data_IF_700512140486
#
_entry.id   IF_700512140486
#
_cell.length_a   1.000
_cell.length_b   1.000
_cell.length_c   1.000
_cell.angle_alpha   90.00
_cell.angle_beta   90.00
_cell.angle_gamma   90.00
#
_symmetry.space_group_name_H-M   'P 1'
#
loop_
_entity.id
_entity.type
_entity.pdbx_description
1 polymer ?
#
# COMPACT_ATOMS: atom_id res chain seq x y z
N UNK A 1 -5.56 -20.18 5.43
CA UNK A 1 -4.89 -18.42 5.00
C UNK A 1 -5.45 -17.88 3.61
N UNK A 2 -6.56 -16.97 3.60
CA UNK A 2 -6.91 -16.80 2.39
C UNK A 2 -6.42 -15.26 2.17
N UNK A 3 -5.84 -14.83 2.89
CA UNK A 3 -4.93 -13.21 2.40
C UNK A 3 -3.57 -13.31 2.12
N UNK A 4 -2.85 -12.15 1.31
CA UNK A 4 -1.48 -12.16 0.85
C UNK A 4 -1.98 -10.53 1.22
N UNK A 5 -1.06 -10.31 2.56
CA UNK A 5 -0.48 -9.02 2.38
C UNK A 5 1.05 -8.47 2.09
N UNK A 6 0.83 -7.77 0.59
CA UNK A 6 1.89 -6.73 -0.55
C UNK A 6 2.36 -5.88 0.18
N UNK A 7 3.67 -5.33 0.41
CA UNK A 7 4.16 -5.02 0.53
C UNK A 7 5.61 -4.38 -0.33
N UNK A 8 6.29 -3.21 -0.66
CA UNK A 8 7.63 -3.53 -1.41
C UNK A 8 7.62 -1.82 -1.98
N UNK A 9 8.98 -1.81 -2.44
CA UNK A 9 9.56 -0.64 -2.80
C UNK A 9 8.74 0.17 -3.80
N UNK A 10 8.88 1.44 -3.29
CA UNK A 10 8.06 2.31 -4.66
C UNK A 10 8.51 1.91 -6.07
N UNK A 11 7.70 1.93 -6.90
CA UNK A 11 8.14 1.37 -8.40
C UNK A 11 8.74 -0.16 -8.35
N UNK A 12 8.58 -0.60 -7.56
CA UNK A 12 8.67 -2.30 -7.45
C UNK A 12 7.82 -3.11 -8.39
N UNK A 13 6.76 -2.49 -9.11
CA UNK A 13 5.45 -3.39 -9.90
C UNK A 13 4.24 -4.24 -8.86
N UNK A 14 3.92 -3.65 -7.72
CA UNK A 14 3.42 -4.42 -6.76
C UNK A 14 1.62 -4.32 -7.41
N UNK A 15 1.72 -3.43 -8.50
CA UNK A 15 0.07 -3.10 -8.87
C UNK A 15 0.20 -4.37 -9.95
N UNK A 16 1.20 -4.16 -10.57
CA UNK A 16 1.12 -5.65 -12.04
C UNK A 16 1.50 -6.88 -11.24
N UNK A 17 1.83 -7.08 -10.70
CA UNK A 17 2.07 -8.43 -9.75
C UNK A 17 0.64 -8.91 -9.15
N UNK A 18 -0.19 -7.57 -8.57
CA UNK A 18 -1.43 -7.72 -8.03
C UNK A 18 -2.59 -8.30 -9.24
N UNK A 19 -2.59 -7.60 -10.46
CA UNK A 19 -3.27 -7.57 -11.38
C UNK A 19 -3.05 -9.26 -11.87
N UNK A 20 -1.42 -9.70 -11.85
CA UNK A 20 -1.23 -10.86 -12.57
C UNK A 20 -2.08 -11.74 -11.55
N UNK A 21 -1.88 -11.80 -10.45
CA UNK A 21 -2.21 -12.95 -9.32
C UNK A 21 -3.82 -12.64 -8.84
N UNK A 22 -3.96 -11.81 -9.11
CA UNK A 22 -5.89 -11.77 -8.40
C UNK A 22 -6.55 -12.99 -9.01
N UNK A 23 -6.90 -12.98 -10.18
CA UNK A 23 -7.26 -13.73 -11.23
C UNK A 23 -6.80 -15.17 -11.33
N UNK A 24 -5.51 -15.28 -10.52
CA UNK A 24 -5.07 -16.78 -11.14
C UNK A 24 -5.31 -17.33 -9.83
N UNK A 25 -5.71 -17.09 -8.15
CA UNK A 25 -5.53 -17.29 -7.25
C UNK A 25 -7.26 -16.80 -6.45
N UNK A 26 -7.90 -16.42 -7.48
CA UNK A 26 -9.50 -15.64 -7.44
C UNK A 26 -9.41 -14.59 -6.31
N UNK A 27 -8.67 -14.02 -6.20
CA UNK A 27 -8.38 -13.34 -5.03
C UNK A 27 -8.98 -11.74 -5.65
N UNK A 28 -9.43 -10.73 -4.36
CA UNK A 28 -9.72 -9.51 -5.09
C UNK A 28 -8.83 -8.38 -4.56
N UNK A 29 -8.27 -7.52 -5.26
CA UNK A 29 -7.17 -6.12 -4.81
C UNK A 29 -7.86 -5.63 -3.56
N UNK A 30 -7.42 -5.21 -2.94
CA UNK A 30 -7.55 -4.66 -1.84
C UNK A 30 -6.84 -3.47 -1.20
N UNK A 31 -6.34 -2.52 -1.89
CA UNK A 31 -5.23 -1.47 -1.91
C UNK A 31 -5.56 -0.26 -1.00
N UNK A 32 -5.06 0.56 -0.29
CA UNK A 32 -4.53 1.60 -0.03
C UNK A 32 -5.61 2.59 -0.04
N UNK A 33 -6.32 3.17 -2.06
CA UNK A 33 -6.49 3.49 -2.43
C UNK A 33 -8.28 3.06 -1.68
N UNK A 34 -8.54 2.02 -1.68
CA UNK A 34 -9.98 1.25 -1.65
C UNK A 34 -10.32 1.70 -0.12
N UNK A 35 -9.21 1.40 0.58
CA UNK A 35 -9.70 1.49 2.07
C UNK A 35 -10.29 3.05 2.25
N UNK A 36 -9.07 3.79 1.82
CA UNK A 36 -9.77 5.24 1.62
C UNK A 36 -11.05 5.94 1.46
N UNK A 37 -11.45 5.23 0.53
CA UNK A 37 -12.58 5.07 -0.59
C UNK A 37 -13.38 4.64 0.40
N UNK A 38 -13.77 3.48 0.96
CA UNK A 38 -14.39 3.34 1.98
C UNK A 38 -14.40 4.02 3.18
N UNK A 39 -13.40 4.37 3.84
CA UNK A 39 -13.66 5.16 4.93
C UNK A 39 -14.55 6.15 4.97
N UNK A 40 -13.63 7.28 3.80
CA UNK A 40 -14.57 8.59 3.56
C UNK A 40 -15.99 8.49 3.12
N UNK A 41 -16.55 6.97 2.56
CA UNK A 41 -18.18 7.07 2.32
C UNK A 41 -18.72 6.67 3.82
N UNK A 42 -17.82 6.01 4.53
CA UNK A 42 -18.84 6.07 5.87
C UNK A 42 -18.70 7.02 7.00
N UNK A 43 -17.41 8.38 6.30
CA UNK A 43 -17.73 9.68 7.11
C UNK A 43 -19.11 10.57 6.09
N UNK A 44 -19.56 10.19 5.06
CA UNK A 44 -19.79 10.87 3.85
C UNK A 44 -19.56 11.95 3.85
N UNK A 45 -18.21 11.74 2.98
CA UNK A 45 -17.22 12.46 2.19
C UNK A 45 -16.92 11.77 0.49
N UNK A 46 -16.57 12.32 0.07
CA UNK A 46 -15.84 12.06 -1.36
C UNK A 46 -14.14 11.95 -1.42
N UNK A 47 -13.62 11.35 -1.52
CA UNK A 47 -11.94 10.79 -1.37
C UNK A 47 -11.44 12.74 -1.39
N UNK A 48 -11.61 13.51 -2.50
CA UNK A 48 -10.99 14.85 -2.38
C UNK A 48 -11.55 15.45 -1.34
N UNK A 49 -12.77 15.64 -0.59
CA UNK A 49 -12.57 15.76 1.09
C UNK A 49 -12.02 15.29 1.67
N UNK A 50 -11.95 13.98 1.90
CA UNK A 50 -11.52 13.16 2.66
C UNK A 50 -10.13 13.44 2.70
N UNK A 51 -9.42 13.43 1.62
CA UNK A 51 -7.22 13.52 1.98
C UNK A 51 -7.16 15.02 2.41
N UNK A 52 -8.15 16.12 2.36
CA UNK A 52 -7.96 17.35 2.46
C UNK A 52 -8.27 17.36 4.11
N UNK A 53 -9.40 16.36 4.92
CA UNK A 53 -9.78 16.30 5.96
C UNK A 53 -8.73 15.66 6.85
N UNK A 54 -7.84 14.38 5.86
CA UNK A 54 -6.61 13.70 6.84
C UNK A 54 -5.51 14.61 6.58
N UNK A 55 -4.90 15.73 6.43
CA UNK A 55 -4.11 16.60 6.43
C UNK A 55 -4.29 17.15 7.92
N UNK A 56 -5.78 17.21 8.30
CA UNK A 56 -5.57 18.45 9.39
C UNK A 56 -6.00 17.52 10.60
N UNK A 57 -6.45 15.96 10.43
CA UNK A 57 -6.68 15.09 11.74
C UNK A 57 -5.88 13.78 11.23
N UNK A 58 -4.62 13.54 11.83
CA UNK A 58 -3.93 12.47 11.98
C UNK A 58 -4.08 11.58 12.56
N UNK A 59 -5.13 11.97 13.77
CA UNK A 59 -5.69 10.46 14.20
C UNK A 59 -6.47 9.73 13.58
N UNK A 60 -6.49 9.92 12.94
CA UNK A 60 -7.91 9.03 12.01
C UNK A 60 -6.52 8.17 11.01
N UNK A 61 -5.93 8.00 10.90
CA UNK A 61 -4.68 6.91 10.40
C UNK A 61 -5.21 5.83 11.49
N UNK A 62 -6.36 5.84 12.41
CA UNK A 62 -5.94 4.79 13.15
C UNK A 62 -7.47 3.96 12.41
N UNK A 63 -8.26 4.50 11.86
CA UNK A 63 -9.26 4.06 10.71
C UNK A 63 -8.36 3.11 10.13
N UNK A 64 -7.47 3.21 9.36
CA UNK A 64 -6.81 2.66 8.50
C UNK A 64 -6.27 1.24 9.04
N UNK A 65 -6.17 1.56 10.31
CA UNK A 65 -5.04 0.28 10.87
C UNK A 65 -6.38 -0.65 11.45
N UNK A 66 -7.70 -0.36 12.36
CA UNK A 66 -8.89 -0.53 12.52
C UNK A 66 -9.35 -1.66 10.94
N UNK A 67 -8.94 -0.85 9.61
CA UNK A 67 -9.53 -1.50 9.05
C UNK A 67 -9.16 -2.65 8.16
N UNK A 68 -7.39 -2.38 8.07
CA UNK A 68 -6.79 -3.72 8.13
C UNK A 68 -7.00 -4.86 9.06
N UNK A 69 -7.01 -4.54 10.40
CA UNK A 69 -7.30 -5.31 11.85
C UNK A 69 -8.77 -6.17 11.27
N UNK A 70 -9.66 -5.37 11.12
CA UNK A 70 -10.95 -6.25 10.67
C UNK A 70 -11.19 -7.32 9.19
N UNK A 71 -10.56 -6.42 8.03
CA UNK A 71 -9.80 -7.48 7.04
C UNK A 71 -9.34 -8.77 7.20
N UNK A 72 -8.74 -9.12 8.13
CA UNK A 72 -8.98 -10.27 8.89
C UNK A 72 -9.63 -11.76 9.10
N UNK A 73 -11.04 -11.17 9.35
CA UNK A 73 -11.91 -11.67 9.27
C UNK A 73 -12.99 -11.50 8.16
N UNK A 74 -12.37 -11.21 7.35
CA UNK A 74 -13.22 -11.26 5.82
C UNK A 74 -13.22 -12.57 4.94
N UNK A 75 -14.39 -13.19 4.50
CA UNK A 75 -14.50 -14.64 4.28
C UNK A 75 -13.57 -14.47 3.16
N UNK A 76 -13.42 -13.38 2.02
CA UNK A 76 -12.89 -13.31 0.77
C UNK A 76 -11.17 -13.90 0.87
N UNK A 77 -10.83 -14.50 -0.23
CA UNK A 77 -9.64 -14.59 -0.65
C UNK A 77 -9.24 -12.49 -1.11
N UNK A 78 -8.16 -12.02 -0.57
CA UNK A 78 -7.81 -10.87 -0.33
C UNK A 78 -6.22 -11.01 -1.07
N UNK A 79 -5.68 -9.88 -1.56
CA UNK A 79 -4.61 -9.21 -2.19
C UNK A 79 -4.71 -7.97 -1.31
N UNK A 80 -4.22 -7.42 -0.19
CA UNK A 80 -3.98 -6.59 0.25
C UNK A 80 -2.68 -5.80 0.29
N UNK A 81 -2.70 -4.33 -0.75
CA UNK A 81 -2.00 -3.64 -1.12
C UNK A 81 -1.60 -2.80 -0.13
N UNK A 82 -1.02 -2.84 1.02
CA UNK A 82 -0.50 -1.68 2.31
C UNK A 82 0.34 -1.99 3.20
N UNK A 83 1.51 -0.77 2.95
CA UNK A 83 2.59 -0.92 4.10
C UNK A 83 2.56 -1.47 5.47
N UNK A 84 1.11 -1.69 6.06
CA UNK A 84 1.50 -2.24 7.79
C UNK A 84 0.31 -3.17 7.28
N UNK A 85 -0.62 -3.78 6.05
CA UNK A 85 -0.97 -4.67 5.89
C UNK A 85 -0.27 -5.95 6.87
N UNK A 86 0.96 -6.63 6.65
CA UNK A 86 1.85 -7.76 7.10
C UNK A 86 1.88 -7.62 8.69
N UNK A 87 1.26 -6.33 9.25
CA UNK A 87 1.22 -6.34 10.99
C UNK A 87 -0.03 -6.26 11.55
N UNK A 88 -0.91 -5.35 10.75
CA UNK A 88 -2.17 -5.41 11.61
C UNK A 88 -3.36 -6.73 10.83
N UNK A 89 -3.20 -7.45 9.84
CA UNK A 89 -3.87 -8.37 9.11
C UNK A 89 -3.30 -9.54 9.56
N UNK A 90 -4.26 -10.47 10.24
CA UNK A 90 -3.97 -11.72 11.22
C UNK A 90 -3.70 -12.90 9.56
N UNK A 91 -3.28 -13.80 10.00
CA UNK A 91 -3.09 -15.05 8.66
C UNK A 91 -3.47 -14.97 7.45
N UNK A 92 -2.10 -14.21 7.45
CA UNK A 92 -1.20 -13.89 5.65
C UNK A 92 -0.17 -14.25 5.50
N UNK A 93 -0.27 -14.43 4.14
CA UNK A 93 0.95 -14.23 3.52
C UNK A 93 1.76 -13.42 3.27
N UNK A 94 2.44 -13.11 3.60
CA UNK A 94 3.68 -11.56 3.74
C UNK A 94 4.50 -11.90 2.51
N UNK A 95 4.22 -10.97 1.73
CA UNK A 95 5.27 -10.88 0.43
C UNK A 95 5.83 -9.57 0.47
N UNK A 96 6.79 -9.13 0.07
CA UNK A 96 7.79 -8.14 0.03
C UNK A 96 8.73 -7.90 -1.08
N UNK A 97 7.97 -6.77 -2.11
CA UNK A 97 8.83 -6.97 -3.50
C UNK A 97 9.42 -5.62 -3.78
N UNK A 98 11.28 -6.44 -3.79
CA UNK A 98 12.53 -5.66 -4.28
C UNK A 98 12.49 -5.39 -5.28
N UNK A 99 13.10 -3.93 -5.78
CA UNK A 99 13.61 -3.74 -7.24
C UNK A 99 15.15 -3.10 -6.81
N UNK A 100 15.78 -3.46 -8.10
CA UNK A 100 17.14 -2.08 -7.81
C UNK A 100 16.54 -0.70 -7.48
N UNK A 101 16.52 0.19 -7.10
CA UNK A 101 16.77 1.58 -6.75
C UNK A 101 16.31 2.33 -8.09
N UNK A 102 17.60 2.34 -8.56
CA UNK A 102 17.19 2.47 -10.03
C UNK A 102 16.52 2.03 -11.33
N UNK A 103 16.26 1.17 -11.38
CA UNK A 103 15.44 0.48 -12.27
C UNK A 103 14.02 0.73 -11.54
N UNK A 104 13.63 1.15 -10.34
CA UNK A 104 12.20 1.35 -9.58
C UNK A 104 11.82 3.01 -10.08
N UNK A 105 12.79 4.17 -9.99
CA UNK A 105 12.84 5.19 -10.38
C UNK A 105 12.94 5.51 -11.70
N UNK A 106 13.25 4.38 -12.65
CA UNK A 106 12.53 4.65 -14.08
C UNK A 106 11.45 4.44 -14.85
N UNK A 107 10.69 3.11 -13.37
CA UNK A 107 9.71 2.85 -13.87
C UNK A 107 8.78 3.89 -13.25
N UNK A 108 9.15 4.59 -12.13
CA UNK A 108 8.24 5.67 -11.65
C UNK A 108 8.16 6.87 -12.48
N UNK A 109 9.09 6.98 -13.20
CA UNK A 109 9.08 8.61 -14.29
C UNK A 109 8.50 8.12 -15.75
N UNK A 110 8.36 6.28 -15.80
CA UNK A 110 7.86 6.12 -17.25
C UNK A 110 6.61 6.28 -17.13
N UNK A 111 5.89 5.75 -15.39
CA UNK A 111 4.48 5.44 -15.25
C UNK A 111 3.92 7.02 -14.75
N UNK A 112 4.32 8.30 -15.15
CA UNK A 112 4.05 9.95 -15.11
C UNK A 112 3.14 9.84 -13.99
N UNK A 113 3.16 8.86 -12.66
CA UNK A 113 2.91 9.53 -11.15
C UNK A 113 2.52 10.65 -10.71
N UNK A 114 1.75 11.30 -11.39
CA UNK A 114 1.25 13.09 -11.17
C UNK A 114 1.43 13.07 -9.22
N UNK A 115 0.94 11.96 -8.38
CA UNK A 115 1.10 12.24 -7.16
C UNK A 115 2.44 11.91 -6.29
N UNK A 116 3.16 11.71 -7.36
CA UNK A 116 4.53 11.46 -7.15
C UNK A 116 5.47 12.11 -7.51
N UNK A 117 5.02 13.69 -8.11
CA UNK A 117 6.13 14.74 -8.62
C UNK A 117 7.75 14.51 -8.17
N UNK A 118 8.74 13.71 -9.28
CA UNK A 118 9.74 13.29 -9.28
C UNK A 118 10.54 14.41 -10.39
N UNK A 119 11.35 15.27 -10.05
CA UNK A 119 11.95 16.44 -11.16
C UNK A 119 13.11 15.59 -11.38
N UNK A 120 13.63 14.46 -11.14
CA UNK A 120 15.15 13.75 -11.15
C UNK A 120 14.85 12.06 -10.93
N UNK A 121 15.92 11.84 -12.11
CA UNK A 121 15.79 9.79 -11.99
C UNK A 121 16.51 10.03 -10.20
N UNK A 122 17.89 10.78 -9.81
CA UNK A 122 17.84 10.77 -8.57
C UNK A 122 16.99 10.65 -7.67
N UNK A 123 16.41 11.85 -7.53
CA UNK A 123 15.20 12.16 -6.20
C UNK A 123 14.19 10.60 -6.38
N UNK A 124 13.55 10.43 -7.56
CA UNK A 124 13.06 8.78 -7.74
C UNK A 124 13.59 7.88 -7.03
N UNK A 125 15.03 7.31 -7.54
CA UNK A 125 15.92 6.49 -6.57
C UNK A 125 15.76 6.82 -4.98
N UNK A 126 16.30 8.15 -4.70
CA UNK A 126 16.76 8.29 -3.41
C UNK A 126 14.92 8.37 -2.50
N UNK A 127 13.74 8.70 -3.04
CA UNK A 127 12.21 8.18 -2.51
C UNK A 127 12.19 6.18 -2.62
N UNK A 128 12.42 5.78 -3.39
CA UNK A 128 12.54 4.18 -3.18
C UNK A 128 13.17 3.78 -2.49
N UNK A 129 14.28 4.02 -2.12
CA UNK A 129 15.92 3.81 -1.08
C UNK A 129 15.17 4.07 0.11
N UNK A 130 14.23 5.44 0.25
CA UNK A 130 13.95 5.69 1.38
C UNK A 130 12.08 4.61 2.46
N UNK A 131 11.93 4.54 1.05
CA UNK A 131 10.73 3.55 1.51
C UNK A 131 11.18 2.16 2.38
N UNK A 132 12.26 1.65 1.48
CA UNK A 132 12.50 0.31 1.97
C UNK A 132 13.34 0.40 3.06
N UNK A 133 13.99 1.77 3.53
CA UNK A 133 14.71 1.98 4.84
C UNK A 133 13.25 1.84 6.07
N UNK A 134 12.63 2.53 5.71
CA UNK A 134 11.72 2.99 6.45
C UNK A 134 10.39 1.88 7.18
N UNK A 135 9.96 0.64 5.67
CA UNK A 135 9.40 -0.57 6.11
C UNK A 135 10.62 -1.25 7.08
N UNK A 136 11.84 -1.63 6.99
CA UNK A 136 12.41 -2.31 7.55
C UNK A 136 12.37 -1.95 9.13
N UNK A 137 12.75 -0.49 9.54
CA UNK A 137 12.63 0.10 10.79
C UNK A 137 11.18 -0.25 11.07
N UNK A 138 10.66 0.11 10.57
CA UNK A 138 8.84 -0.54 11.07
C UNK A 138 8.75 -2.10 11.61
N UNK A 139 9.00 -3.04 10.50
CA UNK A 139 9.03 -4.07 10.57
C UNK A 139 10.23 -4.82 12.07
N UNK A 140 11.28 -4.80 12.01
CA UNK A 140 12.26 -4.52 13.50
C UNK A 140 11.84 -3.86 14.18
N UNK A 141 11.10 -2.62 14.69
CA UNK A 141 10.36 -1.83 15.84
C UNK A 141 9.22 -2.78 16.34
N UNK A 142 8.09 -3.82 15.78
CA UNK A 142 7.47 -4.04 15.57
C UNK A 142 7.16 -5.53 16.08
N UNK A 143 8.09 -6.30 15.35
CA UNK A 143 8.74 -7.79 15.55
C UNK A 143 9.29 -7.75 17.44
#
# INVERSE_FOLDING_TARGET
>A
RNKISLAGDLGSGKSTVADILAPRIGAEYYGTGVIAREIAASMGMDIAAFNIFMETHPEQDRAFDDRLIALSDDPRTLIIDSRMAWHFTRETYRVYLTTDPTVAAIRIMQAGRQAEKFSSLEEATARSSFERASYLRLKFALS
#
